data_IF_826937638248
#
_entry.id   IF_826937638248
#
_cell.length_a   1.000
_cell.length_b   1.000
_cell.length_c   1.000
_cell.angle_alpha   90.00
_cell.angle_beta   90.00
_cell.angle_gamma   90.00
#
_symmetry.space_group_name_H-M   'P 1'
#
loop_
_entity.id
_entity.type
_entity.pdbx_description
1 polymer ?
#
# COMPACT_ATOMS: atom_id res chain seq x y z
N UNK A 1 4.12 -1.52 -21.23
CA UNK A 1 3.32 0.26 -21.05
C UNK A 1 4.85 0.95 -21.01
N UNK A 2 4.93 1.88 -21.57
CA UNK A 2 6.67 2.22 -22.10
C UNK A 2 6.69 3.92 -21.30
N UNK A 3 7.93 4.32 -20.60
CA UNK A 3 8.21 5.63 -20.64
C UNK A 3 8.27 6.34 -21.49
N UNK A 4 7.65 7.95 -21.52
CA UNK A 4 6.92 8.65 -22.18
C UNK A 4 8.31 10.01 -22.05
N UNK A 5 9.04 10.11 -23.25
CA UNK A 5 9.87 11.28 -23.15
C UNK A 5 9.37 12.50 -23.18
N UNK A 6 9.15 14.01 -22.75
CA UNK A 6 8.56 15.38 -22.21
C UNK A 6 10.15 15.61 -22.79
N UNK A 7 9.40 17.11 -23.39
CA UNK A 7 10.21 18.25 -24.02
C UNK A 7 10.26 19.19 -23.19
N UNK A 8 9.03 19.49 -22.51
CA UNK A 8 8.75 20.45 -21.72
C UNK A 8 8.76 20.69 -20.40
N UNK A 9 8.93 21.01 -19.50
CA UNK A 9 8.46 20.77 -18.04
C UNK A 9 7.38 21.17 -17.63
N UNK A 10 6.58 20.06 -16.89
CA UNK A 10 5.19 19.59 -16.06
C UNK A 10 5.07 21.24 -15.13
N UNK A 11 4.17 21.87 -15.47
CA UNK A 11 3.34 22.94 -14.65
C UNK A 11 2.83 22.60 -13.76
N UNK A 12 2.94 23.20 -12.65
CA UNK A 12 2.08 22.95 -11.66
C UNK A 12 0.30 22.94 -11.68
N UNK A 13 -0.10 24.18 -12.64
CA UNK A 13 -1.76 24.20 -13.16
C UNK A 13 -1.70 22.91 -13.94
N UNK A 14 -1.41 22.08 -14.62
CA UNK A 14 -1.65 20.67 -14.47
C UNK A 14 -2.12 19.89 -13.59
N UNK A 15 -2.08 19.95 -12.46
CA UNK A 15 -2.34 19.32 -11.29
C UNK A 15 -3.28 19.90 -10.69
N UNK A 16 -3.90 19.19 -9.91
CA UNK A 16 -4.56 19.25 -8.55
C UNK A 16 -4.02 18.90 -7.32
N UNK A 17 -3.45 20.21 -6.80
CA UNK A 17 -2.43 19.28 -5.00
C UNK A 17 -3.46 18.65 -4.27
N UNK A 18 -2.20 17.60 -4.06
CA UNK A 18 -3.14 16.35 -3.30
C UNK A 18 -4.28 17.10 -1.48
N UNK A 19 -3.54 18.42 -1.21
CA UNK A 19 -4.57 19.08 0.07
C UNK A 19 -5.85 19.59 -0.31
N UNK A 20 -5.51 20.41 -1.89
CA UNK A 20 -7.45 20.20 -2.12
C UNK A 20 -7.69 19.40 -2.80
N UNK A 21 -7.54 18.47 -3.45
CA UNK A 21 -8.21 17.03 -3.29
C UNK A 21 -9.21 16.44 -2.25
N UNK A 22 -8.27 16.69 -1.32
CA UNK A 22 -8.60 15.28 0.24
C UNK A 22 -9.24 16.68 0.83
N UNK A 23 -9.38 17.75 0.57
CA UNK A 23 -10.59 18.45 0.85
C UNK A 23 -11.61 18.78 0.29
N UNK A 24 -11.94 18.36 -0.70
CA UNK A 24 -13.15 18.12 -1.65
C UNK A 24 -13.63 16.94 -1.67
N UNK A 25 -15.40 16.70 -1.74
CA UNK A 25 -15.57 15.49 -2.14
C UNK A 25 -15.77 15.65 -3.28
N UNK A 26 -15.31 14.79 -4.50
CA UNK A 26 -15.53 15.18 -5.98
C UNK A 26 -16.59 14.64 -6.33
N UNK A 27 -17.57 15.57 -7.29
CA UNK A 27 -18.17 14.75 -7.73
C UNK A 27 -18.58 13.77 -9.09
N UNK A 28 -17.51 13.71 -9.73
CA UNK A 28 -16.63 12.31 -10.30
C UNK A 28 -15.40 11.83 -9.66
N UNK A 29 -15.26 10.80 -9.42
CA UNK A 29 -13.63 9.78 -9.69
C UNK A 29 -12.89 9.92 -10.84
N UNK A 30 -13.92 10.20 -12.09
CA UNK A 30 -12.76 9.73 -13.35
C UNK A 30 -12.47 10.74 -14.70
N UNK A 31 -12.95 11.80 -14.12
CA UNK A 31 -12.71 12.69 -15.11
C UNK A 31 -11.70 14.02 -14.95
N UNK A 32 -10.64 14.25 -13.77
CA UNK A 32 -10.38 14.90 -12.65
C UNK A 32 -8.63 15.17 -13.68
N UNK A 33 -8.48 16.26 -13.01
CA UNK A 33 -6.84 16.32 -13.40
C UNK A 33 -5.81 15.48 -12.53
N UNK A 34 -4.61 14.89 -12.85
CA UNK A 34 -3.98 13.79 -12.39
C UNK A 34 -3.79 15.02 -10.70
N UNK A 35 -3.68 14.07 -10.10
CA UNK A 35 -3.65 14.69 -8.32
C UNK A 35 -1.97 14.74 -8.19
N UNK A 36 -1.31 15.76 -7.67
CA UNK A 36 -0.28 16.24 -7.55
C UNK A 36 0.30 15.95 -5.98
N UNK A 37 0.88 14.68 -5.45
CA UNK A 37 1.11 13.94 -4.32
C UNK A 37 2.32 14.59 -3.80
N UNK A 38 3.40 14.61 -4.65
CA UNK A 38 4.36 15.54 -4.15
C UNK A 38 5.30 16.25 -4.94
N UNK A 39 6.24 17.37 -4.67
CA UNK A 39 6.63 17.91 -5.80
C UNK A 39 7.88 18.58 -5.40
N UNK A 40 9.46 17.79 -5.76
CA UNK A 40 10.68 17.94 -5.13
C UNK A 40 11.48 18.59 -6.39
N UNK A 41 11.44 19.86 -6.15
CA UNK A 41 12.65 20.67 -7.27
C UNK A 41 13.91 21.07 -6.92
N UNK A 42 14.82 20.83 -7.65
CA UNK A 42 16.60 21.00 -7.53
C UNK A 42 16.86 20.00 -7.31
N UNK A 43 16.47 18.66 -6.98
CA UNK A 43 17.40 17.38 -6.91
C UNK A 43 18.20 16.79 -7.94
N UNK A 44 19.22 15.81 -7.00
CA UNK A 44 20.39 15.10 -7.89
C UNK A 44 20.04 14.22 -7.81
N UNK A 45 19.37 13.76 -9.10
CA UNK A 45 19.20 12.55 -9.88
C UNK A 45 20.40 11.65 -10.28
N UNK A 46 21.10 10.59 -9.77
CA UNK A 46 22.29 9.84 -10.05
C UNK A 46 21.86 8.17 -11.21
N UNK A 47 22.51 7.93 -11.57
CA UNK A 47 22.19 7.06 -12.85
C UNK A 47 23.95 5.61 -12.83
N UNK A 48 24.56 5.03 -13.06
CA UNK A 48 25.42 4.36 -13.29
C UNK A 48 25.65 4.55 -14.55
N UNK A 49 26.71 4.95 -15.13
CA UNK A 49 27.66 5.22 -16.00
C UNK A 49 27.63 4.61 -17.58
N UNK A 50 27.39 3.43 -17.17
CA UNK A 50 26.88 2.08 -17.70
C UNK A 50 25.65 2.04 -18.44
N UNK A 51 24.61 2.84 -17.88
CA UNK A 51 23.24 3.25 -18.53
C UNK A 51 23.19 4.36 -18.59
N UNK A 52 23.82 5.10 -19.13
CA UNK A 52 23.53 6.55 -19.66
C UNK A 52 23.20 6.49 -21.31
N UNK A 53 22.05 6.70 -21.81
CA UNK A 53 21.41 6.40 -22.88
C UNK A 53 19.99 5.80 -22.89
N UNK A 54 19.42 5.39 -21.73
CA UNK A 54 18.47 5.01 -20.96
C UNK A 54 17.19 5.44 -20.45
N UNK A 55 17.70 6.68 -20.28
CA UNK A 55 16.67 7.52 -19.78
C UNK A 55 16.99 9.06 -20.37
N UNK A 56 15.62 9.63 -20.87
CA UNK A 56 16.18 10.62 -22.18
C UNK A 56 16.68 12.16 -20.89
N UNK A 57 16.74 11.95 -19.94
CA UNK A 57 17.68 12.81 -18.84
C UNK A 57 19.04 12.85 -18.46
N UNK A 58 19.20 11.23 -19.25
CA UNK A 58 21.12 11.35 -18.53
C UNK A 58 21.31 10.77 -20.40
N UNK A 59 21.29 11.85 -21.75
CA UNK A 59 22.76 11.59 -22.97
C UNK A 59 23.70 10.18 -22.59
N UNK A 60 24.00 9.42 -23.59
CA UNK A 60 24.97 8.98 -23.44
C UNK A 60 26.25 9.44 -23.37
N UNK A 61 25.90 10.53 -23.82
CA UNK A 61 27.40 11.64 -23.27
C UNK A 61 27.92 12.55 -22.26
N UNK A 62 27.03 12.58 -20.93
CA UNK A 62 26.49 12.77 -19.87
C UNK A 62 27.82 12.35 -19.29
N UNK A 63 28.40 13.80 -19.09
CA UNK A 63 29.83 13.67 -17.93
C UNK A 63 29.62 12.98 -16.94
N UNK A 64 30.73 12.13 -16.24
CA UNK A 64 30.75 12.08 -14.51
C UNK A 64 30.66 12.47 -13.89
N UNK A 65 29.56 12.03 -13.10
CA UNK A 65 29.87 12.85 -11.89
C UNK A 65 31.31 12.61 -10.66
N UNK A 66 31.08 14.01 -10.29
CA UNK A 66 33.01 14.22 -9.48
C UNK A 66 32.80 12.99 -7.85
N UNK A 67 33.52 12.05 -8.40
CA UNK A 67 34.20 11.33 -7.55
C UNK A 67 34.71 11.88 -6.51
N UNK A 68 34.03 11.46 -5.54
CA UNK A 68 34.49 11.99 -3.71
C UNK A 68 34.48 10.57 -3.09
N UNK A 69 35.38 9.58 -3.75
CA UNK A 69 35.19 8.39 -3.13
C UNK A 69 37.22 8.35 -2.89
N UNK A 70 37.04 8.33 -1.73
CA UNK A 70 38.82 8.00 -1.34
C UNK A 70 38.58 6.71 -0.78
N UNK A 71 37.51 5.40 -1.25
CA UNK A 71 37.88 3.81 -1.05
C UNK A 71 38.11 3.46 -2.05
N UNK A 72 38.88 2.49 -1.70
CA UNK A 72 40.10 1.72 -2.98
C UNK A 72 38.98 0.70 -3.66
N UNK A 73 37.71 0.36 -3.31
CA UNK A 73 36.81 -0.37 -4.46
C UNK A 73 36.73 0.21 -5.80
N UNK A 74 36.52 -0.69 -6.96
CA UNK A 74 36.25 -0.43 -8.00
C UNK A 74 35.02 0.36 -7.93
N UNK A 75 34.43 1.95 -6.89
CA UNK A 75 33.01 2.10 -7.46
C UNK A 75 32.51 2.37 -8.87
N UNK A 76 31.38 2.27 -9.27
CA UNK A 76 30.64 2.13 -10.52
C UNK A 76 30.93 3.86 -11.07
N UNK A 77 31.73 3.73 -11.51
CA UNK A 77 31.20 5.29 -12.14
C UNK A 77 29.53 6.07 -12.24
N UNK A 78 29.31 6.97 -11.37
CA UNK A 78 27.74 7.73 -11.43
C UNK A 78 27.97 8.84 -12.47
N UNK A 79 26.71 9.24 -13.11
CA UNK A 79 26.77 10.28 -13.66
C UNK A 79 25.27 10.77 -13.03
N UNK A 80 25.80 12.60 -12.91
CA UNK A 80 24.76 13.12 -12.07
C UNK A 80 24.06 14.26 -12.98
N UNK A 81 22.83 14.39 -12.40
CA UNK A 81 21.95 15.39 -12.86
C UNK A 81 21.04 16.28 -12.14
N UNK A 82 20.72 17.73 -12.09
CA UNK A 82 19.94 18.41 -11.66
C UNK A 82 18.49 18.56 -12.19
N UNK A 83 17.52 17.96 -11.16
CA UNK A 83 15.86 17.34 -11.99
C UNK A 83 15.53 17.64 -10.98
N UNK A 84 13.82 18.25 -11.40
CA UNK A 84 12.63 18.40 -10.91
C UNK A 84 11.74 17.32 -10.63
N UNK A 85 11.06 16.87 -9.51
CA UNK A 85 10.62 15.54 -9.50
C UNK A 85 9.20 15.68 -9.25
N UNK A 86 8.34 14.95 -10.00
CA UNK A 86 6.92 15.23 -9.59
C UNK A 86 6.23 13.89 -9.30
N UNK A 87 5.35 13.45 -8.00
CA UNK A 87 5.16 12.13 -8.00
C UNK A 87 3.88 12.37 -8.30
N UNK A 88 2.81 11.80 -9.49
CA UNK A 88 1.78 12.39 -9.46
C UNK A 88 0.54 10.86 -9.42
N UNK A 89 -0.36 11.15 -9.50
CA UNK A 89 -1.63 10.12 -9.36
C UNK A 89 -1.37 8.82 -10.68
N UNK A 90 -0.50 10.14 -11.99
CA UNK A 90 -0.91 8.90 -13.28
C UNK A 90 0.57 8.33 -13.33
N UNK A 91 1.36 9.21 -13.35
CA UNK A 91 2.73 8.86 -13.50
C UNK A 91 3.84 9.62 -12.13
N UNK A 92 5.61 9.00 -12.32
CA UNK A 92 6.26 9.29 -11.61
C UNK A 92 7.19 10.36 -12.81
N UNK A 93 7.13 11.42 -12.80
CA UNK A 93 7.90 12.54 -13.80
C UNK A 93 9.25 12.74 -13.16
N UNK A 94 10.26 13.08 -13.88
CA UNK A 94 11.53 13.42 -13.55
C UNK A 94 12.26 14.34 -14.92
N UNK A 95 12.20 15.78 -14.47
CA UNK A 95 12.84 16.50 -15.65
C UNK A 95 13.93 17.68 -15.31
N UNK A 96 14.62 17.06 -16.68
CA UNK A 96 16.01 18.44 -15.98
C UNK A 96 15.98 19.49 -17.08
N UNK A 97 16.05 20.18 -16.49
CA UNK A 97 16.16 21.78 -17.15
C UNK A 97 17.71 21.84 -18.26
N UNK A 98 18.78 21.18 -17.14
CA UNK A 98 20.23 20.93 -18.72
C UNK A 98 20.11 20.05 -19.83
N UNK A 99 18.79 19.09 -19.65
CA UNK A 99 18.90 18.25 -20.58
C UNK A 99 17.73 18.81 -21.77
N UNK A 100 17.13 19.74 -21.34
CA UNK A 100 15.75 20.32 -22.14
C UNK A 100 14.99 19.06 -22.32
N UNK A 101 14.47 18.27 -20.99
CA UNK A 101 14.31 16.31 -21.28
C UNK A 101 13.98 16.45 -20.39
N UNK A 102 12.43 15.24 -19.97
CA UNK A 102 12.77 14.34 -18.91
C UNK A 102 11.55 12.69 -19.74
N UNK A 103 11.32 12.55 -18.67
CA UNK A 103 10.30 11.13 -18.61
C UNK A 103 9.71 11.00 -17.34
N UNK A 104 8.32 10.33 -18.14
CA UNK A 104 7.44 10.26 -17.63
C UNK A 104 7.05 8.64 -17.47
N UNK A 105 7.29 8.02 -15.92
CA UNK A 105 7.49 6.81 -15.87
C UNK A 105 6.19 6.33 -15.38
N UNK A 106 5.19 5.58 -15.93
CA UNK A 106 4.35 5.13 -15.33
C UNK A 106 4.15 4.19 -13.73
N UNK A 107 3.40 3.97 -12.98
CA UNK A 107 4.29 2.84 -11.64
C UNK A 107 4.41 1.71 -11.22
N UNK A 108 3.53 0.79 -12.87
CA UNK A 108 4.32 -0.19 -12.82
C UNK A 108 5.41 -0.57 -13.38
N UNK A 109 5.85 0.31 -13.90
CA UNK A 109 7.46 0.19 -14.49
C UNK A 109 8.69 0.61 -13.54
N UNK A 110 8.28 1.05 -12.39
CA UNK A 110 8.74 1.02 -10.92
C UNK A 110 8.77 -0.58 -10.41
N UNK A 111 9.51 -1.22 -10.35
CA UNK A 111 9.76 -2.90 -9.82
C UNK A 111 9.61 -2.36 -8.42
N UNK A 112 11.10 -1.41 -8.27
CA UNK A 112 11.28 -1.35 -6.76
C UNK A 112 11.75 0.04 -6.25
N UNK A 113 10.93 0.67 -5.10
CA UNK A 113 11.68 2.00 -5.12
C UNK A 113 11.69 1.82 -3.26
N UNK A 114 12.95 2.85 -2.84
CA UNK A 114 13.39 2.51 -1.66
C UNK A 114 14.21 3.61 -0.85
N UNK A 115 13.97 3.62 0.35
CA UNK A 115 15.09 4.63 0.87
C UNK A 115 16.49 4.16 1.04
N UNK A 116 17.25 4.77 1.19
CA UNK A 116 18.79 4.55 0.84
C UNK A 116 19.51 5.63 1.57
N UNK A 117 20.58 5.35 2.58
CA UNK A 117 21.56 6.65 2.69
C UNK A 117 22.76 6.85 1.87
N UNK A 118 22.97 8.01 1.34
CA UNK A 118 23.81 8.97 0.32
C UNK A 118 24.73 9.42 0.70
N UNK A 119 25.91 9.90 1.46
CA UNK A 119 26.55 10.84 2.04
C UNK A 119 26.07 11.52 3.05
N UNK A 120 25.76 10.57 4.37
CA UNK A 120 24.50 10.97 5.41
C UNK A 120 23.77 11.78 5.39
N UNK A 121 23.09 12.15 3.85
CA UNK A 121 21.46 12.61 3.51
C UNK A 121 20.62 11.26 3.42
N UNK A 122 19.53 11.20 3.26
CA UNK A 122 18.22 10.26 2.78
C UNK A 122 18.06 10.68 1.34
N UNK A 123 18.00 9.20 0.79
CA UNK A 123 17.60 9.37 -0.77
C UNK A 123 16.74 8.52 -1.33
N UNK A 124 15.71 8.37 -2.46
CA UNK A 124 15.27 7.53 -2.95
C UNK A 124 15.69 6.78 -3.77
N UNK A 125 16.07 5.28 -3.72
CA UNK A 125 16.74 4.67 -4.77
C UNK A 125 15.23 3.53 -5.69
N UNK A 126 15.41 3.85 -7.09
CA UNK A 126 14.46 3.48 -8.05
C UNK A 126 15.15 2.16 -8.61
N UNK A 127 14.62 0.88 -8.81
CA UNK A 127 14.32 0.06 -9.80
C UNK A 127 14.02 -0.13 -10.88
N UNK A 128 13.57 0.56 -11.96
CA UNK A 128 13.02 0.46 -13.42
C UNK A 128 13.24 -0.68 -14.16
N UNK A 129 12.35 -1.51 -14.54
CA UNK A 129 12.54 -2.00 -15.53
C UNK A 129 11.48 -1.83 -17.07
N UNK A 130 11.77 -1.63 -17.96
CA UNK A 130 11.10 -1.31 -18.94
C UNK A 130 11.60 -2.82 -20.33
N UNK A 131 11.98 -3.55 -19.93
CA UNK A 131 11.32 -4.69 -20.47
C UNK A 131 10.48 -5.62 -20.57
N UNK A 132 9.91 -5.85 -21.79
CA UNK A 132 8.75 -6.45 -22.39
C UNK A 132 9.03 -7.70 -22.06
N UNK A 133 8.93 -8.51 -20.97
CA UNK A 133 9.50 -9.75 -20.70
C UNK A 133 10.33 -10.70 -21.63
N UNK A 134 11.54 -10.73 -22.11
CA UNK A 134 11.82 -11.19 -23.40
C UNK A 134 11.90 -13.46 -23.11
N UNK A 135 11.75 -13.56 -24.37
CA UNK A 135 11.84 -15.25 -24.37
C UNK A 135 13.13 -15.86 -23.22
N UNK A 136 13.94 -15.18 -22.83
CA UNK A 136 15.02 -15.71 -22.17
C UNK A 136 15.16 -14.52 -20.87
N UNK A 137 15.91 -15.23 -19.38
CA UNK A 137 16.48 -14.97 -18.65
C UNK A 137 17.32 -14.02 -18.68
N UNK A 138 18.26 -13.96 -19.71
CA UNK A 138 19.35 -12.97 -20.04
C UNK A 138 19.53 -12.08 -20.46
N UNK A 139 18.06 -11.59 -20.44
CA UNK A 139 17.67 -9.95 -20.84
C UNK A 139 17.11 -9.19 -19.79
N UNK A 140 17.02 -9.34 -18.64
CA UNK A 140 16.60 -8.14 -17.60
C UNK A 140 17.09 -7.19 -17.85
N UNK A 141 17.31 -6.21 -18.28
CA UNK A 141 17.86 -4.70 -18.61
C UNK A 141 17.19 -3.52 -17.64
N UNK A 142 17.67 -3.69 -16.35
CA UNK A 142 16.85 -2.47 -15.57
C UNK A 142 17.87 -1.66 -15.20
N UNK A 143 17.23 -0.42 -15.24
CA UNK A 143 18.26 1.00 -14.88
C UNK A 143 17.47 0.73 -13.23
N UNK A 144 19.20 1.51 -12.79
CA UNK A 144 18.63 2.25 -11.34
C UNK A 144 19.08 3.35 -11.72
N UNK A 145 18.01 4.11 -10.39
CA UNK A 145 17.97 6.03 -10.33
C UNK A 145 18.21 6.23 -9.30
N UNK A 146 18.59 7.19 -8.68
CA UNK A 146 18.93 7.61 -7.59
C UNK A 146 18.42 9.08 -7.15
N UNK A 147 17.29 9.23 -6.49
CA UNK A 147 16.76 10.41 -6.37
C UNK A 147 17.60 10.88 -4.66
N UNK A 148 18.73 12.30 -5.00
CA UNK A 148 18.74 12.90 -3.75
C UNK A 148 18.37 14.48 -3.98
N UNK A 149 17.28 14.50 -2.89
CA UNK A 149 16.92 16.40 -2.27
C UNK A 149 17.63 16.95 -1.70
N UNK A 150 17.48 17.85 -2.42
CA UNK A 150 18.58 19.28 -2.06
C UNK A 150 19.02 19.43 -0.90
N UNK A 151 20.12 20.05 -0.35
CA UNK A 151 19.73 20.45 1.02
C UNK A 151 19.45 21.36 1.48
N UNK A 152 19.16 22.33 0.49
CA UNK A 152 17.71 23.37 0.88
C UNK A 152 16.42 22.57 1.16
N UNK A 153 15.90 21.91 1.11
CA UNK A 153 14.96 21.05 0.87
C UNK A 153 14.64 20.70 2.81
N UNK A 154 13.31 20.71 3.09
CA UNK A 154 13.04 20.01 4.43
C UNK A 154 13.70 18.26 4.86
N UNK A 155 14.17 18.44 5.88
CA UNK A 155 14.71 17.38 6.00
C UNK A 155 14.04 15.85 6.17
N UNK A 156 12.59 15.84 6.03
CA UNK A 156 11.99 14.63 5.44
C UNK A 156 11.89 14.25 4.14
N UNK A 157 12.10 15.10 3.05
CA UNK A 157 11.81 15.37 1.95
C UNK A 157 11.81 14.15 0.94
N UNK A 158 12.71 13.19 1.10
CA UNK A 158 13.11 12.22 0.70
C UNK A 158 12.28 11.03 1.77
N UNK A 159 11.99 11.24 2.45
CA UNK A 159 10.02 10.06 2.69
C UNK A 159 9.11 10.25 2.43
N UNK A 160 8.60 11.93 2.21
CA UNK A 160 7.99 12.22 1.88
C UNK A 160 7.54 12.25 -0.10
N UNK A 161 8.95 12.33 -0.58
CA UNK A 161 8.92 11.28 -1.73
C UNK A 161 8.52 10.15 -2.04
N UNK A 162 9.26 9.10 -0.84
CA UNK A 162 8.90 7.64 -0.97
C UNK A 162 7.27 7.41 -0.60
N UNK A 163 6.95 8.43 0.81
CA UNK A 163 5.35 8.15 0.83
C UNK A 163 4.60 8.36 -0.35
N UNK A 164 4.84 9.64 -0.80
CA UNK A 164 4.00 9.78 -2.45
C UNK A 164 4.10 8.98 -3.15
N UNK A 165 5.04 8.18 -3.69
CA UNK A 165 4.98 7.47 -4.69
C UNK A 165 4.73 5.48 -4.10
N UNK A 166 5.09 5.82 -3.12
CA UNK A 166 3.77 4.33 -2.52
C UNK A 166 2.21 4.44 -2.31
N UNK A 167 1.94 5.86 -2.17
CA UNK A 167 0.81 5.93 -2.42
C UNK A 167 0.28 5.90 -3.43
N UNK A 168 1.16 6.54 -4.75
CA UNK A 168 0.58 6.80 -5.65
C UNK A 168 0.47 5.30 -7.01
N UNK A 169 1.93 4.38 -6.80
CA UNK A 169 1.74 2.33 -6.86
C UNK A 169 0.85 2.23 -6.60
N UNK A 170 0.10 1.96 -5.39
CA UNK A 170 -1.03 1.43 -4.70
C UNK A 170 -2.54 1.90 -5.78
N UNK A 171 -2.44 3.02 -6.19
CA UNK A 171 -3.47 3.16 -7.61
C UNK A 171 -3.43 2.63 -8.61
N UNK A 172 -1.96 1.98 -9.17
CA UNK A 172 -1.74 1.18 -10.02
C UNK A 172 -1.66 -0.16 -10.06
N UNK A 173 -2.50 -1.03 -9.63
CA UNK A 173 -2.21 -2.30 -9.17
C UNK A 173 -1.58 -3.05 -11.23
N UNK A 174 -0.87 -3.92 -10.97
CA UNK A 174 -0.67 -4.49 -12.53
C UNK A 174 -1.94 -5.14 -13.06
N UNK A 175 -1.89 -4.62 -14.44
CA UNK A 175 -2.74 -5.28 -15.24
C UNK A 175 -3.07 -6.63 -15.23
N UNK A 176 -4.25 -7.17 -15.10
CA UNK A 176 -4.24 -8.90 -15.14
C UNK A 176 -3.69 -9.46 -16.61
N UNK A 177 -2.55 -10.04 -16.04
CA UNK A 177 -1.86 -11.26 -17.45
C UNK A 177 -2.92 -12.20 -17.54
N UNK A 178 -4.17 -11.86 -18.52
CA UNK A 178 -4.92 -13.20 -18.92
C UNK A 178 -4.33 -14.03 -19.31
N UNK A 179 -2.80 -14.03 -19.20
CA UNK A 179 -2.19 -15.98 -19.43
C UNK A 179 -1.84 -16.33 -17.97
N UNK A 180 -1.96 -15.98 -17.28
CA UNK A 180 -2.16 -16.52 -15.90
C UNK A 180 -3.12 -17.38 -15.15
N UNK A 181 -4.59 -16.99 -16.10
CA UNK A 181 -5.69 -17.55 -15.13
C UNK A 181 -5.58 -19.19 -15.30
N UNK A 182 -4.87 -20.04 -14.99
CA UNK A 182 -4.98 -21.03 -14.70
C UNK A 182 -5.11 -21.45 -13.19
N UNK A 183 -5.06 -20.10 -12.19
CA UNK A 183 -4.86 -20.32 -11.34
C UNK A 183 -6.58 -20.01 -10.84
N UNK A 184 -7.49 -21.12 -10.51
CA UNK A 184 -8.71 -21.03 -9.81
C UNK A 184 -8.53 -20.83 -8.54
N UNK A 185 -7.35 -20.74 -7.81
CA UNK A 185 -7.24 -20.68 -6.29
C UNK A 185 -7.18 -19.63 -5.75
N UNK A 186 -7.12 -18.28 -6.22
CA UNK A 186 -6.66 -17.28 -5.72
C UNK A 186 -7.85 -16.02 -5.57
N UNK A 187 -9.39 -16.87 -5.42
CA UNK A 187 -10.65 -16.66 -4.80
C UNK A 187 -10.81 -16.48 -3.16
N UNK A 188 -10.80 -15.53 -2.60
CA UNK A 188 -11.39 -16.08 -1.49
C UNK A 188 -12.69 -16.08 -0.86
N UNK A 189 -13.24 -17.50 -1.16
CA UNK A 189 -14.90 -17.29 -0.85
C UNK A 189 -14.96 -17.97 0.39
N UNK A 190 -16.08 -17.89 1.02
CA UNK A 190 -16.46 -17.70 2.38
C UNK A 190 -17.83 -18.79 2.97
N UNK A 191 -17.72 -20.28 3.31
CA UNK A 191 -18.75 -20.73 3.48
C UNK A 191 -19.27 -20.71 4.70
N UNK A 192 -20.44 -20.99 5.50
CA UNK A 192 -20.79 -21.49 5.87
C UNK A 192 -22.62 -21.99 5.27
N UNK A 193 -23.05 -23.47 4.74
CA UNK A 193 -23.59 -23.34 4.31
C UNK A 193 -24.87 -24.02 4.95
N UNK A 194 -26.04 -23.24 4.31
CA UNK A 194 -27.37 -24.38 4.21
C UNK A 194 -27.88 -24.28 2.87
N UNK A 195 -27.58 -24.44 2.12
CA UNK A 195 -27.99 -24.58 0.50
C UNK A 195 -27.36 -24.61 -0.58
N UNK A 196 -25.62 -24.40 -0.85
CA UNK A 196 -24.68 -24.53 -2.17
C UNK A 196 -23.80 -25.58 -2.03
N UNK A 197 -23.77 -26.35 -2.37
CA UNK A 197 -22.35 -27.41 -2.87
C UNK A 197 -21.02 -26.87 -2.42
N UNK A 198 -20.81 -27.44 -1.02
CA UNK A 198 -19.31 -26.78 -1.36
C UNK A 198 -18.35 -27.34 -2.68
N UNK A 199 -17.47 -26.55 -2.62
CA UNK A 199 -16.13 -26.96 -3.86
C UNK A 199 -15.51 -27.81 -3.17
N UNK A 200 -14.99 -28.93 -4.11
CA UNK A 200 -15.02 -30.47 -3.76
C UNK A 200 -13.58 -30.42 -3.07
N UNK A 201 -13.38 -30.67 -1.94
CA UNK A 201 -12.15 -30.48 -1.36
C UNK A 201 -12.49 -29.71 0.29
N UNK A 202 -12.99 -28.60 -0.11
CA UNK A 202 -13.22 -27.84 0.99
C UNK A 202 -15.08 -27.78 1.71
N UNK A 203 -14.60 -27.35 3.22
CA UNK A 203 -15.51 -28.01 4.28
C UNK A 203 -15.41 -25.67 4.70
N UNK A 204 -16.51 -25.28 4.16
CA UNK A 204 -16.01 -23.66 4.25
C UNK A 204 -15.94 -22.85 3.20
N UNK A 205 -16.08 -23.03 2.12
CA UNK A 205 -16.41 -22.39 1.02
C UNK A 205 -17.49 -22.26 0.16
N UNK A 206 -18.44 -21.44 -0.03
CA UNK A 206 -19.63 -21.01 -1.09
C UNK A 206 -19.68 -19.72 -2.06
N UNK A 207 -19.94 -20.52 -2.86
CA UNK A 207 -20.42 -19.72 -4.36
C UNK A 207 -20.74 -17.97 -3.77
N UNK A 208 -20.67 -16.85 -4.15
CA UNK A 208 -21.34 -15.27 -3.99
C UNK A 208 -22.36 -15.64 -4.95
N UNK A 209 -23.52 -14.56 -4.48
CA UNK A 209 -24.55 -14.12 -5.52
C UNK A 209 -23.85 -13.83 -6.34
N UNK A 210 -24.40 -13.44 -7.63
CA UNK A 210 -23.70 -13.02 -9.14
C UNK A 210 -24.82 -11.37 -9.40
N UNK A 211 -25.34 -11.59 -8.67
CA UNK A 211 -26.18 -9.90 -8.82
C UNK A 211 -25.52 -8.56 -7.72
N UNK A 212 -24.94 -8.81 -6.95
CA UNK A 212 -23.78 -7.78 -6.45
C UNK A 212 -24.49 -8.08 -4.84
N UNK A 213 -25.73 -8.42 -4.45
CA UNK A 213 -26.82 -8.83 -3.07
C UNK A 213 -25.80 -9.82 -2.01
N UNK A 214 -25.96 -9.34 -0.58
CA UNK A 214 -25.65 -9.76 0.49
C UNK A 214 -26.28 -11.07 0.15
N UNK A 215 -25.42 -11.90 0.62
CA UNK A 215 -25.91 -13.78 0.40
C UNK A 215 -26.80 -13.74 1.50
N UNK A 216 -28.01 -14.86 1.63
CA UNK A 216 -28.95 -15.22 2.41
C UNK A 216 -28.21 -15.43 3.72
N UNK A 217 -29.25 -14.51 4.71
CA UNK A 217 -28.68 -14.77 6.43
C UNK A 217 -29.02 -16.31 6.48
N UNK A 218 -27.96 -17.04 7.53
CA UNK A 218 -27.93 -18.33 7.56
C UNK A 218 -29.07 -18.71 8.56
N UNK A 219 -29.73 -20.20 8.78
CA UNK A 219 -30.62 -20.21 9.25
C UNK A 219 -29.98 -20.30 10.70
N UNK A 220 -31.21 -19.33 11.37
CA UNK A 220 -31.02 -19.04 12.89
C UNK A 220 -30.17 -17.98 13.34
N UNK A 221 -30.05 -17.19 11.90
CA UNK A 221 -29.46 -15.93 12.33
C UNK A 221 -30.67 -14.64 12.15
N UNK A 222 -30.38 -13.95 12.53
CA UNK A 222 -32.05 -12.95 12.80
C UNK A 222 -31.58 -11.60 11.35
N UNK A 223 -31.19 -12.24 10.75
CA UNK A 223 -30.52 -11.01 9.35
C UNK A 223 -29.56 -10.31 9.54
N UNK A 224 -28.70 -9.74 8.28
CA UNK A 224 -28.02 -9.11 8.82
C UNK A 224 -29.15 -7.50 9.43
N UNK A 225 -27.92 -6.82 10.19
CA UNK A 225 -27.91 -5.12 10.63
C UNK A 225 -27.51 -4.63 9.34
N UNK A 226 -28.19 -3.54 8.81
CA UNK A 226 -28.55 -2.71 8.08
C UNK A 226 -28.62 -0.84 7.98
N UNK A 227 -28.09 -0.38 7.19
CA UNK A 227 -28.05 1.12 7.79
C UNK A 227 -29.78 1.02 7.97
N UNK A 228 -30.31 0.47 7.24
CA UNK A 228 -31.71 1.07 7.21
C UNK A 228 -32.51 0.04 8.28
N UNK A 229 -31.98 -1.19 8.76
CA UNK A 229 -32.68 -1.63 9.95
C UNK A 229 -32.11 -1.97 11.33
N UNK A 230 -31.08 -0.92 11.15
CA UNK A 230 -30.13 -0.60 12.67
C UNK A 230 -31.01 -0.32 13.98
N UNK A 231 -32.02 0.49 13.37
CA UNK A 231 -33.25 1.11 15.09
C UNK A 231 -33.96 -0.37 15.53
N UNK A 232 -33.87 -1.04 14.92
CA UNK A 232 -35.00 -2.06 15.44
C UNK A 232 -33.99 -3.18 16.36
N UNK A 233 -32.73 -2.64 16.46
CA UNK A 233 -31.72 -3.36 17.13
C UNK A 233 -30.86 -2.81 18.20
N UNK A 234 -31.09 -1.14 18.20
CA UNK A 234 -30.27 -0.33 18.83
C UNK A 234 -31.35 0.95 19.15
N UNK A 235 -31.56 1.34 20.38
CA UNK A 235 -32.26 2.46 21.28
C UNK A 235 -31.72 3.78 20.95
N UNK A 236 -32.51 5.03 20.71
CA UNK A 236 -31.56 5.98 20.14
C UNK A 236 -30.00 6.71 21.04
N UNK A 237 -30.12 5.80 22.26
CA UNK A 237 -28.64 5.85 23.01
C UNK A 237 -27.93 5.34 22.63
N UNK A 238 -28.04 4.34 21.60
CA UNK A 238 -26.94 3.15 21.51
C UNK A 238 -27.05 2.03 21.90
N UNK A 239 -27.72 1.83 23.24
CA UNK A 239 -28.49 0.40 23.52
C UNK A 239 -28.89 -0.60 22.80
N UNK A 240 -28.26 -1.52 22.74
CA UNK A 240 -28.74 -2.98 21.63
C UNK A 240 -29.61 -3.58 22.64
N UNK A 241 -31.13 -3.29 21.87
CA UNK A 241 -32.33 -4.12 22.09
C UNK A 241 -32.33 -5.64 21.21
N UNK A 242 -32.43 -6.67 21.63
CA UNK A 242 -32.36 -7.66 21.58
C UNK A 242 -33.51 -8.41 20.16
N UNK A 243 -33.55 -8.92 19.55
CA UNK A 243 -34.91 -9.03 18.49
C UNK A 243 -35.87 -9.95 19.48
N UNK A 244 -36.77 -9.32 19.26
CA UNK A 244 -38.43 -9.33 19.40
C UNK A 244 -38.89 -9.06 20.61
N UNK A 245 -38.66 -7.99 21.30
CA UNK A 245 -38.99 -6.67 22.41
C UNK A 245 -40.07 -6.38 21.81
N UNK A 246 -41.10 -7.05 20.96
CA UNK A 246 -42.59 -6.47 21.10
C UNK A 246 -43.08 -6.54 22.44
N UNK A 247 -43.48 -5.04 22.84
CA UNK A 247 -43.63 -4.69 24.05
C UNK A 247 -45.14 -5.18 24.37
N UNK A 248 -45.84 -6.22 24.78
CA UNK A 248 -46.10 -7.38 25.32
C UNK A 248 -45.98 -7.72 26.86
N UNK A 249 -46.18 -7.50 28.04
CA UNK A 249 -46.40 -8.01 29.57
C UNK A 249 -45.87 -9.30 29.73
N UNK A 250 -45.27 -10.21 29.50
CA UNK A 250 -45.14 -11.47 29.54
C UNK A 250 -44.13 -11.78 30.38
N UNK A 251 -44.06 -11.85 31.62
CA UNK A 251 -43.40 -12.63 33.00
C UNK A 251 -42.07 -14.12 32.71
N UNK A 252 -41.09 -13.32 32.51
CA UNK A 252 -40.02 -14.95 32.69
C UNK A 252 -40.03 -15.39 31.13
N UNK A 253 -38.99 -15.51 30.66
CA UNK A 253 -38.05 -16.05 30.08
C UNK A 253 -36.79 -15.34 29.13
N UNK A 254 -36.32 -14.68 30.04
CA UNK A 254 -34.40 -13.92 29.79
C UNK A 254 -33.95 -15.28 28.86
N UNK A 255 -33.64 -15.68 27.96
CA UNK A 255 -32.60 -16.44 27.32
C UNK A 255 -31.19 -15.75 28.00
N UNK A 256 -30.77 -16.44 29.02
CA UNK A 256 -29.81 -15.91 29.42
C UNK A 256 -28.56 -15.56 28.82
N UNK A 257 -28.13 -14.21 27.87
CA UNK A 257 -27.07 -14.49 27.49
C UNK A 257 -25.84 -14.77 28.31
N UNK A 258 -25.33 -15.99 28.48
CA UNK A 258 -24.37 -16.37 29.27
C UNK A 258 -23.27 -15.19 29.76
N UNK A 259 -22.99 -15.61 31.15
CA UNK A 259 -22.07 -15.05 32.05
C UNK A 259 -20.89 -13.98 31.29
N UNK A 260 -21.19 -12.59 30.82
CA UNK A 260 -20.10 -12.20 29.79
C UNK A 260 -20.28 -11.78 28.26
N UNK A 261 -21.43 -11.93 28.08
CA UNK A 261 -22.02 -11.29 26.63
C UNK A 261 -22.47 -9.06 27.29
N UNK A 262 -21.38 -8.56 26.85
CA UNK A 262 -21.45 -7.12 26.71
C UNK A 262 -20.63 -6.14 27.74
N UNK A 263 -20.06 -7.17 28.24
CA UNK A 263 -19.05 -6.80 29.32
C UNK A 263 -17.61 -6.83 29.03
N UNK A 264 -17.17 -5.31 29.22
CA UNK A 264 -15.86 -5.20 28.98
C UNK A 264 -14.88 -5.47 30.15
N UNK A 265 -13.82 -6.79 30.19
CA UNK A 265 -13.22 -7.14 31.41
C UNK A 265 -11.93 -6.04 31.83
N UNK A 266 -11.90 -5.42 33.19
CA UNK A 266 -10.85 -5.07 33.14
C UNK A 266 -9.87 -5.75 33.45
N UNK A 267 -8.27 -5.07 32.90
CA UNK A 267 -7.49 -6.05 33.26
C UNK A 267 -7.35 -7.19 34.31
N UNK A 268 -7.25 -6.51 35.32
CA UNK A 268 -7.27 -7.48 36.38
C UNK A 268 -8.39 -8.73 36.87
N UNK A 269 -9.47 -8.51 36.18
CA UNK A 269 -10.32 -9.84 36.07
C UNK A 269 -9.74 -11.10 35.27
N UNK A 270 -8.21 -10.67 34.31
CA UNK A 270 -7.80 -12.19 33.56
C UNK A 270 -6.58 -12.69 33.90
N UNK A 271 -6.31 -12.06 35.38
CA UNK A 271 -5.14 -12.98 35.99
C UNK A 271 -5.79 -13.61 37.08
N UNK A 272 -6.77 -14.10 37.27
CA UNK A 272 -7.26 -14.76 38.52
C UNK A 272 -8.28 -16.09 38.19
N UNK A 273 -8.13 -16.65 37.13
CA UNK A 273 -8.94 -17.80 36.96
C UNK A 273 -8.08 -18.66 36.15
N UNK A 274 -7.28 -19.38 37.34
CA UNK A 274 -6.43 -20.94 36.21
C UNK A 274 -7.43 -21.41 36.57
N UNK A 275 -7.51 -22.41 35.24
CA UNK A 275 -8.39 -23.66 35.34
C UNK A 275 -9.52 -23.96 34.38
N UNK A 276 -9.46 -23.71 32.49
CA UNK A 276 -10.26 -24.01 31.89
C UNK A 276 -9.92 -24.69 30.92
N UNK A 277 -8.99 -25.89 30.56
CA UNK A 277 -9.03 -26.37 29.18
C UNK A 277 -7.81 -26.75 28.83
N UNK A 278 -6.93 -27.73 29.15
CA UNK A 278 -5.68 -28.46 28.97
C UNK A 278 -5.37 -29.20 27.85
N UNK A 279 -4.41 -29.22 26.68
CA UNK A 279 -3.64 -30.76 26.96
C UNK A 279 -2.54 -30.27 26.30
N UNK A 280 -1.30 -30.48 27.58
CA UNK A 280 -0.06 -30.30 27.47
C UNK A 280 0.61 -31.43 26.31
N UNK A 281 1.73 -31.03 25.60
CA UNK A 281 2.48 -31.60 25.45
C UNK A 281 3.96 -31.09 24.24
N UNK A 282 4.64 -30.25 25.16
CA UNK A 282 6.24 -30.66 24.14
C UNK A 282 6.24 -29.67 23.39
N UNK A 283 7.36 -28.42 23.79
CA UNK A 283 8.88 -28.02 23.10
C UNK A 283 8.71 -26.51 22.04
N UNK A 284 8.54 -25.85 22.47
CA UNK A 284 8.96 -24.36 22.04
C UNK A 284 9.12 -23.26 22.61
N UNK A 285 10.30 -23.13 23.26
CA UNK A 285 10.46 -21.85 23.76
C UNK A 285 11.23 -20.64 23.38
N UNK A 286 10.74 -20.72 22.06
CA UNK A 286 11.36 -19.60 21.24
C UNK A 286 9.89 -18.33 20.54
N UNK A 287 9.17 -18.20 20.79
CA UNK A 287 7.97 -17.25 20.31
C UNK A 287 7.51 -16.45 21.69
N UNK A 288 8.76 -15.67 22.52
CA UNK A 288 8.06 -14.05 23.04
C UNK A 288 9.68 -13.64 23.24
N UNK A 289 9.60 -12.72 22.74
CA UNK A 289 10.68 -11.65 22.29
C UNK A 289 10.82 -10.86 23.95
N UNK A 290 12.34 -11.35 24.72
CA UNK A 290 12.14 -10.37 25.83
C UNK A 290 11.93 -8.81 25.69
N UNK A 291 11.40 -8.27 26.76
CA UNK A 291 10.58 -6.75 26.65
C UNK A 291 12.58 -6.38 27.34
N UNK A 292 12.83 -5.40 26.66
CA UNK A 292 13.43 -4.53 26.34
C UNK A 292 13.59 -3.80 27.86
N UNK A 293 13.61 -3.71 29.48
CA UNK A 293 13.81 -2.78 30.54
C UNK A 293 14.57 -1.59 30.19
N UNK A 294 14.60 -0.56 30.25
CA UNK A 294 15.26 0.75 30.44
C UNK A 294 15.59 1.15 31.70
N UNK A 295 16.40 0.52 32.60
CA UNK A 295 17.56 0.94 33.65
C UNK A 295 17.23 2.50 33.57
N UNK A 296 16.67 3.22 33.95
CA UNK A 296 17.27 4.69 34.37
C UNK A 296 18.43 4.80 35.60
N UNK A 297 19.14 4.59 35.12
CA UNK A 297 20.67 4.86 35.97
C UNK A 297 20.64 6.86 36.94
N UNK A 298 20.72 6.87 37.77
CA UNK A 298 20.92 7.83 38.32
C UNK A 298 22.18 8.39 38.73
#
# INVERSE_FOLDING_TARGET
MLPTTIRSPPAAADYTPLAEYQSQTPESFTDGKPILHYHLAGAKATIPRSQCGSLAIFPQDTAAAPNNANDGEAAEELAEQTVDVFATSENFVVFSHQAEAGVSIPYPLISIHALKSVNESQAVWLQLDFADGGADDSDFETVELTIVPPSSAEPNSAQQLYEAMANCSDLHPDPNNEEDDDNEYDRIVFEGNAGHEPVEGFTGVLHGVTDGGLPPPFPGSGGWITAENVHDYFDADGNYIGPGQELEEVEDETEELGEGAGRTRPRDELEKDDDVNGHDSAEDPESKRPRVETENNE
#
